data_IF_548255198514
#
_entry.id   IF_548255198514
#
_cell.length_a   1.000
_cell.length_b   1.000
_cell.length_c   1.000
_cell.angle_alpha   90.00
_cell.angle_beta   90.00
_cell.angle_gamma   90.00
#
_symmetry.space_group_name_H-M   'P 1'
#
loop_
_entity.id
_entity.type
_entity.pdbx_description
1 polymer ?
#
# COMPACT_ATOMS: atom_id res chain seq x y z
N UNK A 1 11.46 12.10 -6.07
CA UNK A 1 10.03 12.04 -6.61
C UNK A 1 9.90 12.81 -7.84
N UNK A 2 9.57 12.15 -9.03
CA UNK A 2 9.63 12.63 -10.26
C UNK A 2 8.05 12.24 -11.00
N UNK A 3 7.44 13.82 -10.65
CA UNK A 3 5.58 13.64 -11.43
C UNK A 3 5.60 13.85 -12.92
N UNK A 4 6.74 14.28 -13.62
CA UNK A 4 6.70 14.49 -14.86
C UNK A 4 6.53 13.10 -15.89
N UNK A 5 5.33 12.32 -15.73
CA UNK A 5 4.66 11.69 -15.85
C UNK A 5 3.31 11.90 -16.70
N UNK A 6 2.80 11.08 -17.58
CA UNK A 6 1.26 10.97 -18.38
C UNK A 6 1.37 9.48 -17.95
N UNK A 7 0.02 9.74 -16.69
CA UNK A 7 -0.38 8.70 -16.01
C UNK A 7 -1.33 7.51 -17.14
N UNK A 8 -1.93 8.69 -18.25
CA UNK A 8 -2.79 7.30 -19.54
C UNK A 8 -2.00 6.43 -20.38
N UNK A 9 -0.52 7.07 -20.02
CA UNK A 9 0.44 7.14 -21.44
C UNK A 9 1.80 5.89 -20.88
N UNK A 10 1.98 6.69 -19.91
CA UNK A 10 3.85 6.09 -19.35
C UNK A 10 3.46 5.18 -18.02
N UNK A 11 4.24 4.30 -17.94
CA UNK A 11 4.36 3.87 -16.70
C UNK A 11 4.51 4.41 -15.47
N UNK A 12 4.00 4.25 -14.52
CA UNK A 12 4.41 5.10 -13.32
C UNK A 12 4.69 4.11 -12.20
N UNK A 13 4.92 5.12 -10.79
CA UNK A 13 5.46 3.60 -9.53
C UNK A 13 4.42 5.05 -8.44
N UNK A 14 3.43 4.40 -7.64
CA UNK A 14 3.15 4.86 -6.54
C UNK A 14 4.00 4.32 -5.31
N UNK A 15 3.85 4.93 -4.21
CA UNK A 15 4.65 4.25 -2.87
C UNK A 15 3.59 4.01 -1.74
N UNK A 16 3.20 2.95 -1.78
CA UNK A 16 2.25 2.71 -0.27
C UNK A 16 3.01 3.26 1.08
N UNK A 17 2.55 3.90 1.62
CA UNK A 17 3.23 3.64 3.26
C UNK A 17 2.13 3.81 3.95
N UNK A 18 2.02 2.66 4.69
CA UNK A 18 0.95 2.34 6.13
C UNK A 18 1.95 2.52 7.03
N UNK A 19 1.21 3.39 7.92
CA UNK A 19 1.40 3.43 9.59
C UNK A 19 0.49 2.82 10.34
N UNK A 20 0.72 2.27 11.31
CA UNK A 20 0.29 1.83 12.63
C UNK A 20 -0.46 2.46 13.69
N UNK A 21 -1.12 3.38 12.95
CA UNK A 21 -1.81 4.11 13.63
C UNK A 21 -3.32 4.77 13.36
N UNK A 22 -4.12 4.69 14.70
CA UNK A 22 -5.28 5.31 13.99
C UNK A 22 -5.22 6.78 14.68
N UNK A 23 -6.10 7.57 13.98
CA UNK A 23 -6.43 8.85 13.72
C UNK A 23 -5.65 9.68 13.06
N UNK A 24 -5.36 11.04 13.10
CA UNK A 24 -4.74 12.14 12.50
C UNK A 24 -3.90 10.90 11.21
N UNK A 25 -3.92 10.78 9.85
CA UNK A 25 -2.62 10.08 9.28
C UNK A 25 -1.84 10.93 9.33
N UNK A 26 -1.27 12.36 9.78
CA UNK A 26 -0.17 13.17 9.91
C UNK A 26 0.78 12.75 11.02
N UNK A 27 -0.07 12.04 11.99
CA UNK A 27 0.74 11.79 13.56
C UNK A 27 2.07 11.48 12.46
N UNK A 28 3.45 11.18 13.32
CA UNK A 28 4.49 10.93 13.42
C UNK A 28 4.46 9.72 13.37
N UNK A 29 4.47 8.39 12.95
CA UNK A 29 4.83 7.17 12.81
C UNK A 29 6.18 6.13 11.93
N UNK A 30 6.38 4.96 12.23
CA UNK A 30 6.82 4.40 11.27
C UNK A 30 5.84 3.96 10.40
N UNK A 31 6.71 3.37 9.04
CA UNK A 31 6.33 2.94 7.64
C UNK A 31 6.40 1.40 7.89
N UNK A 32 5.27 0.78 8.48
CA UNK A 32 4.75 -0.54 8.70
C UNK A 32 4.53 -1.55 7.55
N UNK A 33 3.88 -0.52 6.71
CA UNK A 33 3.62 -1.52 5.53
C UNK A 33 4.31 -0.78 4.60
N UNK A 34 4.78 -1.02 3.21
CA UNK A 34 5.61 -0.69 2.45
C UNK A 34 5.51 -1.23 0.96
N UNK A 35 5.26 -0.24 0.17
CA UNK A 35 4.79 -1.57 -1.23
C UNK A 35 4.60 -0.20 -2.58
N UNK A 36 5.13 -1.00 -3.65
CA UNK A 36 5.33 -0.49 -4.73
C UNK A 36 4.39 -1.07 -5.54
N UNK A 37 3.51 0.15 -6.56
CA UNK A 37 2.63 -0.17 -6.86
C UNK A 37 3.18 0.38 -8.34
N UNK A 38 3.30 -0.64 -9.25
CA UNK A 38 4.07 0.01 -10.74
C UNK A 38 3.05 -0.25 -11.70
N UNK A 39 2.31 0.43 -12.03
CA UNK A 39 1.67 1.24 -12.85
C UNK A 39 1.58 0.71 -14.53
N UNK A 40 1.48 0.27 -15.40
CA UNK A 40 1.72 0.52 -17.16
C UNK A 40 0.13 0.51 -17.12
N UNK A 41 -0.30 1.85 -17.75
CA UNK A 41 -1.25 1.88 -18.33
C UNK A 41 -1.26 1.84 -19.84
N UNK A 42 -0.34 1.00 -20.49
CA UNK A 42 -0.32 0.65 -22.24
C UNK A 42 -0.64 -0.81 -22.36
N UNK A 43 -0.22 -1.48 -21.01
CA UNK A 43 -0.19 -3.16 -20.96
C UNK A 43 -1.67 -3.40 -20.24
N UNK A 44 -2.13 -2.33 -19.21
CA UNK A 44 -3.01 -2.56 -18.36
C UNK A 44 -2.46 -3.36 -17.27
N UNK A 45 -1.29 -3.49 -16.62
CA UNK A 45 -0.84 -4.11 -16.02
C UNK A 45 -0.63 -3.48 -14.97
N UNK A 46 -0.44 -3.79 -13.56
CA UNK A 46 -0.20 -3.73 -12.15
C UNK A 46 0.53 -4.47 -11.31
N UNK A 47 1.95 -3.84 -10.78
CA UNK A 47 2.36 -4.73 -10.26
C UNK A 47 2.41 -4.20 -8.77
N UNK A 48 2.20 -5.11 -7.96
CA UNK A 48 2.46 -4.74 -6.28
C UNK A 48 4.22 -6.16 -5.99
N UNK A 49 4.99 -4.46 -5.62
CA UNK A 49 5.95 -5.16 -4.50
C UNK A 49 5.79 -4.69 -3.51
N UNK A 50 5.86 -5.78 -2.47
CA UNK A 50 6.44 -5.55 -0.72
C UNK A 50 7.56 -5.84 -0.25
N UNK A 51 7.75 -4.75 0.59
CA UNK A 51 9.25 -4.13 0.60
C UNK A 51 9.47 -4.64 2.11
N UNK A 52 10.04 -5.45 2.96
CA UNK A 52 9.94 -5.59 4.22
C UNK A 52 10.16 -4.03 5.39
N UNK A 53 9.80 -3.95 6.07
CA UNK A 53 9.51 -2.95 6.83
C UNK A 53 11.28 -2.61 8.15
N UNK A 54 11.53 -4.33 7.70
CA UNK A 54 13.16 -4.59 9.19
C UNK A 54 14.39 -4.17 8.07
N UNK A 55 14.40 -4.18 6.62
CA UNK A 55 15.19 -3.66 5.50
C UNK A 55 16.48 -3.06 5.90
N UNK A 56 17.24 -3.00 5.95
CA UNK A 56 18.58 -2.36 6.64
C UNK A 56 19.10 -1.43 5.46
N UNK A 57 18.84 -0.27 5.70
CA UNK A 57 19.20 0.17 4.86
C UNK A 57 19.79 1.88 4.88
N UNK A 58 20.41 2.57 4.11
CA UNK A 58 21.09 3.80 4.30
C UNK A 58 19.90 4.74 4.36
N UNK A 59 19.39 5.75 4.80
CA UNK A 59 18.01 6.33 5.04
C UNK A 59 19.16 7.72 3.89
N UNK A 60 18.02 8.33 3.55
CA UNK A 60 18.71 9.48 2.63
C UNK A 60 19.22 10.65 2.77
N UNK A 61 18.52 11.36 3.90
CA UNK A 61 18.47 12.33 4.59
C UNK A 61 19.92 12.57 5.55
N UNK A 62 20.58 10.71 6.04
CA UNK A 62 20.92 11.00 7.47
C UNK A 62 22.64 10.38 6.89
N UNK A 63 22.38 10.13 6.25
CA UNK A 63 23.57 9.10 5.39
C UNK A 63 23.74 7.99 6.67
N UNK A 64 23.46 7.49 7.43
CA UNK A 64 23.00 6.12 8.29
C UNK A 64 22.55 5.37 8.26
N UNK A 65 22.57 4.14 8.47
CA UNK A 65 21.68 2.43 8.48
C UNK A 65 20.98 2.72 9.80
N UNK A 66 19.65 1.97 9.03
CA UNK A 66 18.76 1.88 9.91
C UNK A 66 17.68 1.04 9.44
N UNK A 67 16.66 0.98 9.74
CA UNK A 67 15.59 0.15 9.05
C UNK A 67 14.69 0.85 8.39
N UNK A 68 14.06 0.28 7.08
CA UNK A 68 13.10 0.70 6.30
C UNK A 68 12.05 1.37 7.07
N UNK A 69 11.26 0.91 7.87
CA UNK A 69 10.39 1.26 9.13
C UNK A 69 10.71 2.66 9.93
N UNK A 70 11.71 2.67 10.20
CA UNK A 70 12.07 3.80 11.11
C UNK A 70 12.19 5.19 9.99
N UNK A 71 12.52 5.09 8.78
CA UNK A 71 12.14 6.21 7.71
C UNK A 71 11.20 7.20 7.85
N UNK A 72 9.94 6.52 8.65
CA UNK A 72 8.55 7.24 8.46
C UNK A 72 8.37 8.23 9.76
N UNK A 73 9.67 8.05 10.68
CA UNK A 73 9.48 8.98 11.90
C UNK A 73 10.29 10.71 11.48
N UNK A 74 10.46 10.42 10.28
CA UNK A 74 11.03 11.67 9.10
C UNK A 74 10.55 12.01 8.38
N UNK A 75 9.43 11.80 8.10
CA UNK A 75 8.24 11.93 6.95
C UNK A 75 8.20 10.85 5.96
N UNK A 76 7.40 11.18 4.97
CA UNK A 76 6.98 10.28 3.52
C UNK A 76 7.97 10.47 2.92
N UNK A 77 8.48 11.97 2.80
CA UNK A 77 9.87 11.98 1.51
C UNK A 77 10.99 11.24 2.11
N UNK A 78 11.07 11.18 3.38
CA UNK A 78 12.03 10.38 3.86
C UNK A 78 12.24 8.89 2.96
N UNK A 79 11.28 8.41 3.57
CA UNK A 79 10.22 6.95 3.25
C UNK A 79 10.90 6.54 1.89
N UNK A 80 10.30 7.70 1.21
CA UNK A 80 9.96 7.47 -0.57
C UNK A 80 11.55 7.55 -1.10
N UNK A 81 12.27 8.75 -0.89
CA UNK A 81 13.70 9.09 -1.04
C UNK A 81 14.87 7.89 -0.41
N UNK A 82 14.64 7.35 0.28
CA UNK A 82 15.11 6.49 1.08
C UNK A 82 15.14 4.93 0.14
N UNK A 83 13.97 4.84 -0.84
CA UNK A 83 13.42 3.51 -1.52
C UNK A 83 13.99 3.82 -2.97
N UNK A 84 13.78 4.96 -3.02
CA UNK A 84 14.45 5.84 -4.38
C UNK A 84 15.77 4.99 -4.57
N UNK A 85 16.50 5.45 -3.58
CA UNK A 85 18.38 5.12 -3.16
C UNK A 85 18.35 3.57 -3.23
N UNK A 86 17.78 2.78 -2.74
CA UNK A 86 17.88 1.52 -2.41
C UNK A 86 17.48 0.63 -3.47
N UNK A 87 16.92 1.10 -4.49
CA UNK A 87 16.35 -0.16 -5.45
C UNK A 87 16.61 0.59 -6.92
N UNK A 88 17.70 2.05 -6.97
CA UNK A 88 17.68 2.91 -8.29
C UNK A 88 16.67 2.97 -9.11
N UNK A 89 15.39 3.39 -8.77
CA UNK A 89 14.17 3.79 -9.27
C UNK A 89 13.70 5.12 -8.84
N UNK A 90 12.64 5.99 -9.90
CA UNK A 90 12.08 7.10 -9.84
C UNK A 90 10.57 6.43 -9.04
N UNK A 91 10.40 7.05 -8.31
CA UNK A 91 9.08 7.13 -7.64
C UNK A 91 8.54 8.40 -7.88
N UNK A 92 7.47 7.87 -8.84
CA UNK A 92 6.53 9.43 -9.01
C UNK A 92 5.40 9.90 -8.05
N UNK A 93 4.23 9.09 -7.24
CA UNK A 93 3.75 9.26 -6.47
C UNK A 93 3.38 8.25 -5.38
N UNK A 94 2.93 9.19 -3.90
CA UNK A 94 3.00 8.45 -2.65
C UNK A 94 1.58 8.07 -2.10
N UNK A 95 1.20 7.51 -1.67
CA UNK A 95 -0.33 7.43 -0.50
C UNK A 95 0.11 6.85 0.73
N UNK A 96 -0.12 7.85 1.62
CA UNK A 96 -0.24 7.41 3.20
C UNK A 96 -0.86 7.02 3.67
N UNK A 97 -0.99 6.18 4.74
CA UNK A 97 -2.21 5.85 5.35
C UNK A 97 -2.43 5.19 6.19
N UNK A 98 -3.03 4.96 6.91
CA UNK A 98 -3.59 3.92 8.37
C UNK A 98 -4.55 3.81 8.60
N UNK A 99 -5.19 2.87 9.89
CA UNK A 99 -6.07 2.22 9.88
C UNK A 99 -7.27 2.77 9.76
N UNK A 100 -7.58 4.22 10.04
CA UNK A 100 -8.34 5.22 9.83
C UNK A 100 -8.66 4.87 8.49
N UNK A 101 -7.88 5.67 7.52
CA UNK A 101 -8.22 5.25 5.90
C UNK A 101 -8.74 3.89 5.48
N UNK A 102 -8.13 2.72 6.13
CA UNK A 102 -8.34 1.46 5.41
C UNK A 102 -10.05 1.21 5.35
N UNK A 103 -10.18 1.43 6.93
CA UNK A 103 -12.08 1.15 7.34
C UNK A 103 -12.42 1.73 6.43
N UNK A 104 -12.46 3.39 6.19
CA UNK A 104 -13.14 4.32 5.73
C UNK A 104 -13.03 4.24 4.13
N UNK A 105 -12.16 3.46 3.28
CA UNK A 105 -12.20 3.39 1.73
C UNK A 105 -12.81 2.55 1.77
N UNK A 106 -12.80 1.10 2.29
CA UNK A 106 -13.40 -0.14 2.18
C UNK A 106 -14.95 -0.12 2.42
N UNK A 107 -15.28 0.98 3.77
CA UNK A 107 -16.84 0.95 3.80
C UNK A 107 -17.62 1.92 2.75
N UNK A 108 -16.89 3.07 2.01
CA UNK A 108 -17.21 4.00 1.20
C UNK A 108 -17.10 3.08 -0.03
N UNK A 109 -16.76 2.37 -0.41
CA UNK A 109 -16.71 1.76 -1.78
C UNK A 109 -18.00 0.42 -1.14
N UNK A 110 -18.34 0.46 -0.29
CA UNK A 110 -19.84 -0.66 -0.10
C UNK A 110 -18.92 -1.82 0.38
N UNK A 111 -17.95 -2.21 0.23
CA UNK A 111 -16.98 -3.13 0.93
C UNK A 111 -16.54 -4.04 -0.42
N UNK A 112 -15.30 -5.27 -0.16
CA UNK A 112 -14.46 -5.70 -0.95
C UNK A 112 -14.64 -7.38 -1.06
N UNK A 113 -14.13 -7.76 -2.16
CA UNK A 113 -14.00 -9.13 -2.18
C UNK A 113 -12.41 -9.74 -2.37
N UNK A 114 -12.41 -10.02 -0.57
CA UNK A 114 -10.90 -10.69 -0.79
C UNK A 114 -10.76 -12.11 -0.88
N UNK A 115 -9.92 -12.79 -1.65
CA UNK A 115 -9.38 -14.00 -1.29
C UNK A 115 -8.45 -14.30 -0.56
N UNK A 116 -8.75 -15.53 0.30
CA UNK A 116 -8.09 -15.86 1.26
C UNK A 116 -7.20 -17.04 1.17
N UNK A 117 -5.98 -17.33 1.31
CA UNK A 117 -5.68 -18.56 0.93
C UNK A 117 -5.66 -19.81 2.21
N UNK A 118 -6.25 -19.00 3.80
CA UNK A 118 -6.62 -20.25 4.34
C UNK A 118 -7.62 -20.05 5.28
N UNK A 119 -8.71 -21.16 6.07
CA UNK A 119 -9.35 -20.25 6.81
C UNK A 119 -8.61 -20.03 8.48
N UNK A 120 -9.03 -19.41 8.59
CA UNK A 120 -8.38 -18.26 10.22
C UNK A 120 -9.62 -17.33 10.78
N UNK A 121 -9.61 -16.86 11.95
CA UNK A 121 -10.26 -16.26 13.05
C UNK A 121 -8.50 -15.03 13.22
N UNK A 122 -9.63 -13.63 13.25
CA UNK A 122 -8.63 -12.61 13.80
C UNK A 122 -9.70 -11.76 14.31
N UNK A 123 -9.34 -10.66 15.36
CA UNK A 123 -9.92 -9.77 16.03
C UNK A 123 -11.69 -10.50 16.22
N UNK A 124 -12.18 -11.53 15.95
CA UNK A 124 -13.35 -11.68 16.25
C UNK A 124 -14.09 -11.88 15.08
N UNK A 125 -13.17 -11.99 13.73
CA UNK A 125 -13.87 -11.88 12.61
C UNK A 125 -13.21 -13.36 12.42
N UNK A 126 -14.06 -14.21 11.38
CA UNK A 126 -13.84 -15.58 10.75
C UNK A 126 -13.61 -15.37 9.17
N UNK A 127 -12.66 -15.87 8.63
CA UNK A 127 -12.43 -15.84 7.37
C UNK A 127 -11.86 -17.31 6.48
N UNK A 128 -12.85 -17.34 5.70
CA UNK A 128 -12.92 -18.67 4.45
C UNK A 128 -12.05 -19.08 3.64
N UNK A 129 -11.13 -19.52 3.91
CA UNK A 129 -10.50 -20.50 2.30
C UNK A 129 -11.18 -19.47 1.00
N UNK A 130 -11.11 -19.26 0.09
CA UNK A 130 -12.01 -18.54 -1.04
C UNK A 130 -11.99 -17.26 -0.59
N UNK A 131 -13.15 -16.64 -1.57
CA UNK A 131 -13.33 -15.38 -1.38
C UNK A 131 -14.21 -14.82 -0.47
N UNK A 132 -14.00 -13.51 0.53
CA UNK A 132 -14.74 -13.28 1.32
C UNK A 132 -15.05 -11.92 1.23
N UNK A 133 -16.36 -11.60 1.09
CA UNK A 133 -16.94 -9.88 1.19
C UNK A 133 -16.84 -9.39 2.65
N UNK A 134 -15.72 -8.41 2.56
CA UNK A 134 -15.54 -7.82 3.84
C UNK A 134 -15.89 -6.60 3.72
N UNK A 135 -16.02 -5.71 5.00
CA UNK A 135 -16.25 -4.71 5.16
C UNK A 135 -15.08 -3.88 5.65
N UNK A 136 -14.82 -2.57 6.60
CA UNK A 136 -13.68 -1.93 6.51
C UNK A 136 -12.54 -2.73 7.72
N UNK A 137 -13.68 -3.14 8.60
CA UNK A 137 -13.18 -3.43 9.74
C UNK A 137 -12.57 -4.93 10.08
N UNK A 138 -13.15 -5.78 9.19
CA UNK A 138 -13.13 -6.88 8.79
C UNK A 138 -11.76 -7.16 7.46
N UNK A 139 -11.66 -5.81 6.41
CA UNK A 139 -10.68 -5.84 5.86
C UNK A 139 -9.39 -5.35 6.67
N UNK A 140 -9.19 -4.61 7.66
CA UNK A 140 -8.46 -4.38 8.35
C UNK A 140 -7.94 -5.41 9.22
N UNK A 141 -8.66 -5.92 10.10
CA UNK A 141 -8.29 -7.49 10.24
C UNK A 141 -7.52 -8.54 9.58
N UNK A 142 -7.89 -8.75 8.78
CA UNK A 142 -7.66 -9.66 7.85
C UNK A 142 -6.20 -9.32 7.32
N UNK A 143 -5.97 -8.07 7.25
CA UNK A 143 -4.80 -7.78 6.51
C UNK A 143 -3.61 -7.31 7.85
N UNK A 144 -3.69 -7.73 9.19
CA UNK A 144 -2.67 -7.16 10.22
C UNK A 144 -2.63 -8.70 10.88
N UNK A 145 -3.22 -9.94 10.62
CA UNK A 145 -3.51 -11.16 11.45
C UNK A 145 -1.95 -11.71 11.13
N UNK A 146 -1.12 -12.38 11.53
CA UNK A 146 0.00 -13.13 11.59
C UNK A 146 0.32 -14.09 11.99
N UNK A 147 -0.35 -14.00 13.33
CA UNK A 147 0.19 -15.33 14.25
C UNK A 147 -0.72 -16.95 14.42
N UNK A 148 -1.72 -16.79 13.16
CA UNK A 148 -2.30 -17.56 12.54
C UNK A 148 -2.04 -18.21 11.71
N UNK A 149 -0.80 -17.79 11.23
CA UNK A 149 0.07 -18.83 9.72
C UNK A 149 1.21 -19.02 10.27
N UNK A 150 1.16 -20.51 9.92
CA UNK A 150 3.22 -21.19 9.92
C UNK A 150 4.25 -19.86 9.30
N UNK A 151 3.89 -18.78 8.20
CA UNK A 151 4.70 -18.17 7.85
C UNK A 151 4.66 -16.88 8.01
N UNK A 152 3.55 -16.63 9.15
CA UNK A 152 3.56 -15.43 10.16
C UNK A 152 3.48 -13.96 9.37
N UNK A 153 4.70 -13.91 9.16
CA UNK A 153 5.00 -11.87 8.24
C UNK A 153 4.31 -12.38 6.77
N UNK A 154 5.01 -13.31 6.25
CA UNK A 154 5.09 -13.67 4.85
C UNK A 154 3.49 -13.51 4.13
N UNK A 155 2.37 -14.15 5.19
CA UNK A 155 1.49 -14.61 4.54
C UNK A 155 0.75 -13.16 5.32
N UNK A 156 1.36 -12.75 5.92
CA UNK A 156 0.54 -11.18 6.31
C UNK A 156 0.59 -10.14 4.92
N UNK A 157 2.30 -10.24 4.44
CA UNK A 157 2.30 -9.80 3.31
C UNK A 157 1.03 -9.92 1.95
N UNK A 158 1.17 -11.20 1.86
CA UNK A 158 0.35 -11.65 0.70
C UNK A 158 -1.61 -10.90 0.63
N UNK A 159 -1.73 -11.13 2.30
CA UNK A 159 -2.88 -10.84 2.63
C UNK A 159 -3.20 -9.34 2.17
N UNK A 160 -2.41 -8.32 2.29
CA UNK A 160 -2.14 -7.04 2.64
C UNK A 160 -2.55 -6.58 0.74
N UNK A 161 -1.48 -7.55 0.14
CA UNK A 161 -1.44 -7.37 -1.32
C UNK A 161 -2.69 -7.75 -2.11
N UNK A 162 -3.56 -8.87 -1.22
CA UNK A 162 -4.54 -9.17 -1.78
C UNK A 162 -5.71 -8.34 -1.56
N UNK A 163 -5.49 -7.41 -0.04
CA UNK A 163 -6.74 -6.52 -0.04
C UNK A 163 -6.61 -5.45 -0.71
N UNK A 164 -5.22 -5.22 -1.19
CA UNK A 164 -5.30 -4.07 -2.35
C UNK A 164 -5.67 -4.37 -3.48
N UNK A 165 -5.45 -5.67 -4.20
CA UNK A 165 -6.11 -6.04 -5.04
C UNK A 165 -7.91 -6.32 -5.50
N UNK A 166 -8.07 -6.52 -3.96
CA UNK A 166 -9.90 -6.29 -3.84
C UNK A 166 -9.88 -5.05 -4.28
N UNK A 167 -9.24 -4.23 -3.59
CA UNK A 167 -9.97 -2.29 -4.05
C UNK A 167 -9.64 -2.08 -5.45
N UNK A 168 -8.54 -2.58 -6.24
CA UNK A 168 -8.34 -2.33 -7.14
C UNK A 168 -9.70 -2.46 -8.08
N UNK A 169 -10.02 -4.02 -7.54
CA UNK A 169 -11.13 -4.69 -8.66
C UNK A 169 -12.22 -4.16 -8.59
N UNK A 170 -12.46 -3.33 -7.24
CA UNK A 170 -14.02 -2.65 -6.65
C UNK A 170 -13.25 -1.07 -7.32
N UNK A 171 -12.74 -0.64 -7.51
CA UNK A 171 -12.56 1.02 -8.10
C UNK A 171 -12.80 1.05 -8.93
N UNK A 172 -12.55 -0.15 -9.99
CA UNK A 172 -12.84 0.00 -11.62
C UNK A 172 -14.06 -0.29 -12.31
N UNK A 173 -14.77 -0.46 -11.44
CA UNK A 173 -16.12 -0.83 -11.99
C UNK A 173 -16.83 0.43 -12.37
N UNK A 174 -17.69 0.83 -13.61
CA UNK A 174 -18.26 1.76 -13.76
C UNK A 174 -19.08 2.24 -13.05
N UNK A 175 -19.55 2.15 -12.01
CA UNK A 175 -20.44 2.72 -11.04
C UNK A 175 -19.59 3.48 -9.97
N UNK A 176 -18.33 2.68 -9.66
CA UNK A 176 -17.52 3.62 -8.47
C UNK A 176 -17.18 4.87 -9.41
N UNK A 177 -16.39 4.29 -10.48
CA UNK A 177 -15.66 5.30 -11.31
C UNK A 177 -16.20 6.78 -11.31
N UNK A 178 -17.59 6.30 -12.28
CA UNK A 178 -18.65 7.68 -11.90
C UNK A 178 -19.09 8.31 -11.06
N UNK A 179 -18.81 7.70 -9.58
CA UNK A 179 -18.75 8.42 -8.40
C UNK A 179 -17.33 8.52 -7.74
N UNK A 180 -16.17 9.20 -8.57
CA UNK A 180 -14.78 9.12 -8.12
C UNK A 180 -14.79 10.34 -7.12
N UNK A 181 -15.29 11.48 -7.57
CA UNK A 181 -15.40 13.08 -6.82
C UNK A 181 -15.97 12.48 -5.40
N UNK A 182 -17.00 11.94 -4.96
CA UNK A 182 -17.98 11.46 -4.17
C UNK A 182 -17.00 10.44 -3.39
N UNK A 183 -16.43 10.06 -3.51
CA UNK A 183 -15.67 8.78 -3.16
C UNK A 183 -14.19 9.79 -2.47
N UNK A 184 -13.39 10.50 -3.16
CA UNK A 184 -12.16 11.17 -2.59
C UNK A 184 -12.88 12.23 -1.59
N UNK A 185 -13.90 12.93 -1.84
CA UNK A 185 -14.88 13.99 -1.12
C UNK A 185 -14.75 13.21 0.59
N UNK A 186 -15.47 11.70 0.53
CA UNK A 186 -15.66 11.39 1.95
C UNK A 186 -14.51 11.27 2.58
N UNK A 187 -13.21 10.52 1.67
CA UNK A 187 -11.84 10.18 2.27
C UNK A 187 -11.26 11.29 2.52
N UNK A 188 -11.44 12.51 2.22
CA UNK A 188 -10.45 13.87 2.84
C UNK A 188 -10.02 13.78 4.00
N UNK A 189 -8.98 13.86 3.85
CA UNK A 189 -8.17 14.08 5.85
C UNK A 189 -7.54 13.21 5.86
N UNK A 190 -8.06 11.44 5.41
CA UNK A 190 -7.76 10.31 5.64
C UNK A 190 -6.66 9.97 5.12
N UNK A 191 -6.00 10.10 4.42
CA UNK A 191 -4.96 9.53 3.51
C UNK A 191 -3.77 10.83 3.24
N UNK A 192 -2.91 10.97 3.18
CA UNK A 192 -1.63 11.87 2.35
C UNK A 192 -1.42 11.71 0.89
N UNK A 193 -1.13 12.30 -0.12
CA UNK A 193 -0.73 11.69 -1.49
C UNK A 193 -0.38 13.40 -2.23
N UNK A 194 0.71 12.72 -2.98
CA UNK A 194 1.19 13.99 -3.79
C UNK A 194 0.05 13.69 -5.05
N UNK A 195 -0.82 12.77 -5.56
CA UNK A 195 -1.48 12.59 -6.67
C UNK A 195 -2.56 14.05 -7.08
N UNK A 196 -2.24 14.93 -8.24
CA UNK A 196 -3.11 15.56 -8.26
C UNK A 196 -4.75 15.09 -8.73
N UNK A 197 -5.79 16.03 -8.07
CA UNK A 197 -6.94 15.61 -9.10
C UNK A 197 -7.27 15.11 -10.43
N UNK A 198 -6.38 16.19 -11.31
CA UNK A 198 -6.61 16.23 -12.59
C UNK A 198 -5.89 14.75 -12.98
N UNK A 199 -4.90 14.51 -12.58
CA UNK A 199 -4.44 12.72 -12.66
C UNK A 199 -5.25 11.88 -13.25
N UNK A 200 -6.05 11.70 -11.44
CA UNK A 200 -7.11 11.19 -10.85
C UNK A 200 -7.91 10.97 -12.08
N UNK A 201 -8.65 12.24 -12.70
CA UNK A 201 -9.24 12.41 -13.72
C UNK A 201 -9.12 11.52 -14.55
N UNK A 202 -7.93 12.35 -15.07
CA UNK A 202 -6.93 11.41 -16.19
C UNK A 202 -7.52 9.82 -16.77
N UNK A 203 -7.21 9.01 -15.41
CA UNK A 203 -7.15 7.89 -15.25
C UNK A 203 -8.72 7.43 -15.36
N UNK A 204 -9.62 8.12 -14.29
CA UNK A 204 -11.25 7.45 -14.35
C UNK A 204 -11.56 7.99 -16.15
N UNK A 205 -11.46 8.86 -16.81
CA UNK A 205 -11.77 8.65 -18.00
C UNK A 205 -11.27 7.81 -19.08
N UNK A 206 -10.04 7.84 -19.15
CA UNK A 206 -9.27 6.76 -19.64
C UNK A 206 -9.97 5.12 -19.33
N UNK A 207 -10.17 5.20 -18.52
CA UNK A 207 -10.76 3.85 -17.99
C UNK A 207 -11.97 3.92 -18.25
N UNK A 208 -12.70 4.50 -18.24
CA UNK A 208 -14.70 4.74 -19.09
C UNK A 208 -14.59 4.75 -20.50
N UNK A 209 -13.52 5.18 -20.42
CA UNK A 209 -13.73 5.42 -22.24
C UNK A 209 -13.30 3.91 -22.95
N UNK A 210 -12.52 3.02 -22.21
CA UNK A 210 -12.38 1.65 -22.76
C UNK A 210 -13.22 0.27 -22.26
N UNK A 211 -12.89 0.48 -20.71
CA UNK A 211 -13.17 -0.59 -19.76
C UNK A 211 -12.32 -1.81 -20.52
N UNK A 212 -11.29 -1.57 -20.48
CA UNK A 212 -10.56 -2.56 -20.18
C UNK A 212 -10.21 -2.98 -18.91
N UNK A 213 -10.15 -4.40 -18.75
CA UNK A 213 -9.40 -5.35 -17.82
C UNK A 213 -8.11 -5.19 -17.96
N UNK A 214 -7.62 -4.97 -16.04
CA UNK A 214 -6.49 -4.75 -15.69
C UNK A 214 -5.71 -6.14 -15.39
N UNK A 215 -4.67 -6.25 -15.55
CA UNK A 215 -3.93 -7.76 -14.95
C UNK A 215 -3.00 -7.48 -13.48
N UNK A 216 -3.36 -7.85 -12.63
CA UNK A 216 -2.59 -7.41 -11.06
C UNK A 216 -1.73 -8.78 -10.87
N UNK A 217 -0.42 -8.45 -10.58
CA UNK A 217 0.14 -10.00 -10.36
C UNK A 217 1.13 -9.19 -9.42
N UNK A 218 1.63 -9.90 -8.35
CA UNK A 218 2.19 -9.55 -6.72
C UNK A 218 3.78 -10.27 -6.80
N UNK A 219 4.39 -9.91 -5.95
CA UNK A 219 5.82 -10.24 -5.44
C UNK A 219 5.89 -9.26 -4.12
N UNK A 220 7.33 -10.10 -3.40
CA UNK A 220 7.57 -9.43 -2.13
C UNK A 220 9.23 -9.57 -2.30
N UNK A 221 10.00 -8.33 -2.07
CA UNK A 221 11.28 -8.39 -1.78
C UNK A 221 11.65 -9.12 -0.26
N UNK A 222 12.74 -9.87 -0.74
CA UNK A 222 12.91 -10.79 0.69
C UNK A 222 14.82 -10.67 0.75
N UNK A 223 15.07 -10.92 1.91
CA UNK A 223 16.34 -10.84 2.61
C UNK A 223 16.73 -11.71 3.64
N UNK A 224 18.09 -11.95 4.56
CA UNK A 224 18.29 -12.54 5.27
C UNK A 224 18.31 -11.92 6.57
N UNK A 225 17.73 -12.73 7.71
CA UNK A 225 17.82 -12.11 9.00
C UNK A 225 19.14 -11.87 9.75
N UNK A 226 19.16 -10.60 10.42
CA UNK A 226 20.45 -10.48 11.20
C UNK A 226 20.18 -9.41 12.51
N UNK A 227 21.39 -9.06 12.99
CA UNK A 227 20.95 -8.34 14.28
C UNK A 227 22.00 -7.03 14.11
N UNK A 228 21.42 -5.71 14.51
CA UNK A 228 22.64 -4.64 14.26
C UNK A 228 21.96 -3.39 14.44
N UNK A 229 23.07 -2.65 14.88
CA UNK A 229 22.61 -1.30 15.50
C UNK A 229 21.82 -0.58 14.14
N UNK A 230 21.04 0.38 14.55
CA UNK A 230 19.89 1.10 13.84
C UNK A 230 20.20 2.78 14.49
N UNK A 231 20.66 4.17 13.30
CA UNK A 231 20.37 5.10 13.88
C UNK A 231 19.43 5.40 14.21
N UNK A 232 18.49 5.27 14.70
CA UNK A 232 16.85 6.07 15.71
C UNK A 232 16.94 5.08 16.87
N UNK A 233 16.86 3.62 16.75
CA UNK A 233 16.93 2.65 17.82
C UNK A 233 17.61 1.79 18.64
N UNK A 234 18.65 2.10 18.14
CA UNK A 234 20.12 1.12 18.54
C UNK A 234 19.88 -0.21 17.99
N UNK A 235 20.66 -1.09 18.78
CA UNK A 235 20.36 -2.61 18.12
C UNK A 235 18.66 -3.33 17.83
N UNK A 236 18.73 -4.04 17.07
CA UNK A 236 17.63 -4.40 16.73
C UNK A 236 17.72 -5.50 15.28
N UNK A 237 16.28 -6.54 15.64
CA UNK A 237 17.03 -7.51 14.24
C UNK A 237 16.47 -6.76 13.02
N UNK A 238 17.26 -7.54 12.08
CA UNK A 238 17.29 -6.36 10.93
C UNK A 238 17.16 -7.69 9.51
N UNK A 239 16.78 -7.46 8.49
CA UNK A 239 16.25 -8.71 7.05
C UNK A 239 17.07 -7.68 5.88
#
# INVERSE_FOLDING_TARGET
>A
ISKNVNVTKEPFIVYISGIDTSGPVSTVSRSDVNMLVTVNPKTRQILLTSIPRDYYVTLHSKGAKDKLTHSGIYGINETVTTVEDLLDIDINYYVRVNFTTVIKLVDTLGGIQVYSDYDFTAQGYHFNKGYNTLNGAEALAFSRERHSFASGDNQRVKNQQAVIEAIIDKVISPELLTRYTSILNSLEGSFQTNIEQNEISNLVKDQLSNMSSWTVKSNALTGTGSYGPTYSMGSTKLY
#
